data_IF_087578691248
#
_entry.id   IF_087578691248
#
_cell.length_a   1.000
_cell.length_b   1.000
_cell.length_c   1.000
_cell.angle_alpha   90.00
_cell.angle_beta   90.00
_cell.angle_gamma   90.00
#
_symmetry.space_group_name_H-M   'P 1'
#
loop_
_entity.id
_entity.type
_entity.pdbx_description
1 polymer ?
#
# COMPACT_ATOMS: atom_id res chain seq x y z
N UNK A 1 -2.30 1.47 39.45
CA UNK A 1 -2.76 1.48 38.04
C UNK A 1 -2.26 1.45 36.78
N UNK A 2 -2.13 -0.13 35.92
CA UNK A 2 -0.98 0.42 35.19
C UNK A 2 -2.24 0.81 34.04
N UNK A 3 -1.61 1.89 33.24
CA UNK A 3 -1.79 2.52 32.35
C UNK A 3 -1.48 1.48 30.89
N UNK A 4 -2.62 0.74 30.33
CA UNK A 4 -1.88 0.05 29.15
C UNK A 4 -2.18 1.10 28.12
N UNK A 5 -0.91 1.18 27.74
CA UNK A 5 -0.81 2.10 26.53
C UNK A 5 -0.97 1.33 25.38
N UNK A 6 -1.96 1.81 24.59
CA UNK A 6 -2.20 0.93 23.43
C UNK A 6 -1.20 0.15 22.60
N UNK A 7 -0.83 -1.30 22.43
CA UNK A 7 0.05 -1.78 21.78
C UNK A 7 0.15 -1.50 20.39
N UNK A 8 1.80 -1.10 20.29
CA UNK A 8 1.77 -0.18 19.23
C UNK A 8 2.26 -1.73 18.27
N UNK A 9 1.16 -1.02 16.46
CA UNK A 9 1.09 -1.99 15.86
C UNK A 9 2.52 -2.39 15.60
N UNK A 10 3.01 -4.00 15.64
CA UNK A 10 4.11 -4.45 14.88
C UNK A 10 3.94 -5.02 13.75
N UNK A 11 2.77 -5.45 13.14
CA UNK A 11 2.09 -6.18 12.13
C UNK A 11 1.64 -5.42 10.79
N UNK A 12 2.25 -6.44 9.66
CA UNK A 12 0.82 -5.70 8.25
C UNK A 12 0.41 -6.82 8.06
N UNK A 13 -0.60 -6.67 8.02
CA UNK A 13 -1.84 -7.98 7.45
C UNK A 13 -1.49 -7.78 5.49
N UNK A 14 -1.32 -8.17 5.34
CA UNK A 14 -1.09 -8.53 3.75
C UNK A 14 -1.63 -9.83 3.36
N UNK A 15 -2.23 -10.05 1.45
CA UNK A 15 -2.21 -10.90 0.63
C UNK A 15 -0.85 -11.59 0.66
N UNK A 16 -0.37 -10.72 0.30
CA UNK A 16 1.01 -11.15 -0.57
C UNK A 16 2.30 -10.03 -0.38
N UNK A 17 3.51 -10.79 -0.68
CA UNK A 17 4.55 -10.27 -0.74
C UNK A 17 5.27 -10.65 -2.12
N UNK A 18 5.44 -9.34 -2.70
CA UNK A 18 6.59 -9.81 -3.85
C UNK A 18 7.81 -8.95 -3.76
N UNK A 19 9.09 -9.27 -3.42
CA UNK A 19 10.43 -9.32 -3.48
C UNK A 19 10.80 -7.94 -4.60
N UNK A 20 10.35 -8.67 -5.59
CA UNK A 20 10.65 -7.96 -6.96
C UNK A 20 9.71 -7.64 -8.15
N UNK A 21 9.57 -6.10 -8.09
CA UNK A 21 8.26 -5.65 -9.29
C UNK A 21 8.88 -4.97 -9.65
N UNK A 22 8.63 -4.70 -10.98
CA UNK A 22 9.24 -4.03 -12.23
C UNK A 22 7.98 -3.31 -12.91
N UNK A 23 7.01 -3.26 -13.07
CA UNK A 23 5.40 -3.02 -13.32
C UNK A 23 5.02 -1.65 -12.36
N UNK A 24 4.89 -1.82 -11.16
CA UNK A 24 4.07 -0.88 -10.63
C UNK A 24 4.82 0.22 -10.33
N UNK A 25 6.49 0.45 -10.50
CA UNK A 25 6.68 1.83 -10.05
C UNK A 25 7.75 2.10 -10.98
N UNK A 26 8.35 3.27 -11.62
CA UNK A 26 9.63 3.31 -12.47
C UNK A 26 10.97 2.67 -11.91
N UNK A 27 10.94 2.51 -9.98
CA UNK A 27 12.22 1.71 -9.47
C UNK A 27 11.43 0.29 -9.33
N UNK A 28 12.34 -0.47 -9.38
CA UNK A 28 12.58 -2.12 -8.90
C UNK A 28 12.21 -1.70 -7.68
N UNK A 29 11.03 -2.49 -6.80
CA UNK A 29 10.18 -2.44 -6.13
C UNK A 29 9.33 -3.95 -5.08
N UNK A 30 9.40 -3.62 -4.10
CA UNK A 30 9.11 -4.95 -3.05
C UNK A 30 7.57 -4.43 -3.14
N UNK A 31 6.59 -5.38 -3.85
CA UNK A 31 5.32 -4.98 -3.73
C UNK A 31 4.45 -5.99 -2.53
N UNK A 32 3.59 -4.45 -1.91
CA UNK A 32 3.04 -5.25 -0.81
C UNK A 32 1.19 -5.40 -1.22
N UNK A 33 1.10 -6.58 -1.32
CA UNK A 33 -0.46 -6.78 -1.53
C UNK A 33 -1.61 -6.69 -0.18
N UNK A 34 -2.49 -5.12 -0.26
CA UNK A 34 -3.35 -4.94 1.22
C UNK A 34 -4.13 -5.95 1.47
N UNK A 35 -4.55 -6.01 2.56
CA UNK A 35 -5.38 -7.09 3.06
C UNK A 35 -7.05 -7.50 2.00
N UNK A 36 -7.80 -6.09 2.17
CA UNK A 36 -9.16 -5.94 1.77
C UNK A 36 -9.04 -4.83 0.79
N UNK A 37 -10.50 -4.68 -0.17
CA UNK A 37 -10.88 -3.63 -0.34
C UNK A 37 -12.61 -3.27 -0.09
N UNK A 38 -13.09 -2.60 -0.66
CA UNK A 38 -14.43 -2.26 -0.90
C UNK A 38 -14.87 -1.97 -1.82
N UNK A 39 -14.33 -2.50 -2.63
CA UNK A 39 -14.60 -2.39 -4.34
C UNK A 39 -15.42 -1.18 -4.76
N UNK A 40 -15.16 0.39 -3.87
CA UNK A 40 -15.84 0.86 -4.11
C UNK A 40 -15.78 1.62 -5.89
N UNK A 41 -14.49 1.73 -6.31
CA UNK A 41 -14.42 1.40 -7.95
C UNK A 41 -15.18 1.35 -8.74
N UNK A 42 -15.93 -0.43 -8.35
CA UNK A 42 -16.77 -1.21 -9.21
C UNK A 42 -18.16 -0.57 -8.58
N UNK A 43 -18.85 -0.74 -7.14
CA UNK A 43 -20.10 -0.54 -6.38
C UNK A 43 -20.38 1.03 -7.26
N UNK A 44 -19.89 1.84 -7.54
CA UNK A 44 -20.21 3.23 -7.43
C UNK A 44 -20.80 3.12 -9.01
N UNK A 45 -20.11 2.07 -9.60
CA UNK A 45 -20.78 2.45 -11.07
C UNK A 45 -21.96 1.31 -11.44
N UNK A 46 -22.89 0.66 -10.14
CA UNK A 46 -23.19 -0.36 -10.44
C UNK A 46 -22.87 -1.84 -10.84
N UNK A 47 -21.24 -2.09 -10.69
CA UNK A 47 -20.63 -3.09 -11.74
C UNK A 47 -20.53 -3.79 -10.84
N UNK A 48 -20.70 -5.24 -11.02
CA UNK A 48 -20.25 -6.45 -10.47
C UNK A 48 -18.56 -6.70 -10.31
N UNK A 49 -18.23 -6.82 -8.72
CA UNK A 49 -16.94 -6.52 -8.27
C UNK A 49 -15.94 -7.57 -8.98
N UNK A 50 -16.82 -8.98 -9.40
CA UNK A 50 -15.99 -10.23 -10.28
C UNK A 50 -15.03 -9.42 -11.33
N UNK A 51 -15.60 -8.58 -11.84
CA UNK A 51 -14.53 -7.82 -12.74
C UNK A 51 -13.15 -7.11 -13.02
N UNK A 52 -13.30 -7.05 -11.11
CA UNK A 52 -11.91 -6.20 -10.71
C UNK A 52 -10.70 -7.01 -10.67
N UNK A 53 -9.66 -6.24 -11.72
CA UNK A 53 -8.61 -7.15 -11.99
C UNK A 53 -7.75 -7.82 -11.03
N UNK A 54 -7.69 -7.24 -9.60
CA UNK A 54 -7.24 -7.55 -8.19
C UNK A 54 -8.17 -8.96 -8.10
N UNK A 55 -9.11 -9.01 -8.46
CA UNK A 55 -9.64 -10.12 -7.55
C UNK A 55 -8.99 -11.25 -7.13
N UNK A 56 -9.00 -11.86 -8.06
CA UNK A 56 -7.70 -13.14 -7.64
C UNK A 56 -7.14 -12.57 -5.86
N UNK A 57 -6.58 -11.32 -6.04
CA UNK A 57 -5.51 -11.27 -4.59
C UNK A 57 -6.66 -11.31 -3.58
N UNK A 58 -7.85 -10.74 -4.09
CA UNK A 58 -8.70 -10.49 -2.69
C UNK A 58 -9.24 -12.15 -2.18
N UNK A 59 -8.93 -12.82 -2.90
CA UNK A 59 -9.46 -14.54 -2.86
C UNK A 59 -8.37 -15.34 -1.92
N UNK A 60 -7.06 -14.18 -2.01
CA UNK A 60 -6.12 -15.44 -1.09
C UNK A 60 -6.20 -15.04 0.71
N UNK A 61 -5.82 -16.10 1.36
CA UNK A 61 -5.91 -15.88 2.69
C UNK A 61 -4.79 -14.30 3.32
N UNK A 62 -5.28 -13.94 4.07
CA UNK A 62 -4.65 -13.01 4.74
C UNK A 62 -3.41 -13.30 5.85
N UNK A 63 -2.06 -12.97 6.02
CA UNK A 63 -0.96 -13.12 6.40
C UNK A 63 -0.62 -12.04 7.42
N UNK A 64 -0.17 -12.31 8.96
CA UNK A 64 0.16 -11.29 9.51
C UNK A 64 1.99 -11.03 9.44
N UNK A 65 2.06 -10.13 9.25
CA UNK A 65 4.04 -10.34 8.94
C UNK A 65 4.34 -9.10 10.08
N UNK A 66 5.37 -9.45 10.56
CA UNK A 66 5.83 -8.60 12.03
C UNK A 66 6.74 -7.44 10.66
N UNK A 67 7.16 -6.40 11.17
CA UNK A 67 7.45 -4.79 10.07
C UNK A 67 9.12 -5.60 10.37
N UNK A 68 9.57 -6.35 11.19
CA UNK A 68 10.86 -6.16 11.00
C UNK A 68 11.07 -7.65 9.88
N UNK A 69 10.12 -8.14 9.53
CA UNK A 69 10.12 -9.67 8.72
C UNK A 69 10.74 -8.68 7.32
N UNK A 70 9.56 -7.54 7.41
CA UNK A 70 8.99 -6.96 5.93
C UNK A 70 10.60 -6.30 5.39
N UNK A 71 10.80 -5.61 6.33
CA UNK A 71 12.04 -4.58 6.24
C UNK A 71 13.04 -5.61 6.17
N UNK A 72 13.32 -6.37 6.88
CA UNK A 72 14.90 -7.65 6.50
C UNK A 72 14.96 -7.75 5.26
N UNK A 73 14.00 -8.72 4.81
CA UNK A 73 13.50 -9.03 3.69
C UNK A 73 13.64 -8.25 2.46
N UNK A 74 13.73 -6.71 2.53
CA UNK A 74 13.18 -5.53 2.10
C UNK A 74 15.31 -5.24 1.44
N UNK A 75 15.87 -5.12 2.69
CA UNK A 75 16.73 -4.98 2.93
C UNK A 75 18.02 -5.75 2.10
N UNK A 76 17.75 -6.95 2.35
CA UNK A 76 18.56 -7.94 1.80
C UNK A 76 18.51 -7.98 0.57
N UNK A 77 17.31 -7.93 -0.08
CA UNK A 77 17.74 -7.39 -1.48
C UNK A 77 17.94 -6.28 -2.43
N UNK A 78 19.02 -6.12 -3.13
CA UNK A 78 19.92 -5.28 -3.41
C UNK A 78 19.60 -4.58 -4.61
N UNK A 79 18.58 -5.10 -5.12
CA UNK A 79 18.08 -4.28 -6.49
C UNK A 79 16.83 -3.60 -6.42
N UNK A 80 16.12 -3.76 -5.10
CA UNK A 80 14.81 -2.67 -4.88
C UNK A 80 15.23 -1.40 -4.14
N UNK A 81 14.36 -0.21 -4.50
CA UNK A 81 14.76 0.88 -4.43
C UNK A 81 13.73 1.74 -3.83
N UNK A 82 12.52 1.23 -3.93
CA UNK A 82 11.27 1.13 -3.48
C UNK A 82 10.24 0.60 -2.52
N UNK A 83 9.18 0.60 -2.12
CA UNK A 83 7.98 -0.15 -1.46
C UNK A 83 6.96 0.37 -2.05
N UNK A 84 6.29 -0.69 -2.72
CA UNK A 84 4.99 -0.03 -3.42
C UNK A 84 3.38 -0.95 -2.99
N UNK A 85 2.82 -0.03 -1.88
CA UNK A 85 1.53 -0.77 -1.32
C UNK A 85 0.39 -0.32 -1.68
N UNK A 86 -0.18 -1.63 -2.25
CA UNK A 86 -1.59 -1.71 -3.23
C UNK A 86 -2.19 -2.93 -3.43
N UNK A 87 -2.25 -3.79 -4.18
CA UNK A 87 -3.11 -4.70 -5.32
C UNK A 87 -4.83 -4.38 -4.46
N UNK A 88 -5.32 -4.39 -3.44
CA UNK A 88 -6.56 -3.99 -2.44
C UNK A 88 -6.21 -2.25 -2.32
N UNK A 89 -6.83 -2.41 -1.22
CA UNK A 89 -7.43 -0.80 -0.87
C UNK A 89 -6.36 -0.58 0.94
N UNK A 90 -5.23 0.52 0.38
CA UNK A 90 -4.53 0.37 1.51
C UNK A 90 -4.78 1.47 3.07
N UNK A 91 -6.37 2.55 1.98
CA UNK A 91 -6.70 3.14 3.18
C UNK A 91 -7.79 2.31 4.19
N UNK A 92 -8.48 1.10 4.06
CA UNK A 92 -9.02 0.46 4.62
C UNK A 92 -7.96 0.02 6.46
N UNK A 93 -6.96 -0.26 5.64
CA UNK A 93 -5.78 -0.52 7.01
C UNK A 93 -4.88 0.59 7.27
N UNK A 94 -5.21 2.09 7.14
CA UNK A 94 -4.47 2.74 7.22
C UNK A 94 -3.49 3.12 8.31
N UNK A 95 -3.80 2.58 9.65
CA UNK A 95 -3.13 2.71 10.82
C UNK A 95 -2.06 1.93 10.55
N UNK A 96 -2.21 0.80 10.25
CA UNK A 96 -1.26 -0.56 9.95
C UNK A 96 0.11 -0.11 8.77
N UNK A 97 -0.18 0.72 8.16
CA UNK A 97 0.30 1.20 6.73
C UNK A 97 1.12 2.62 7.63
N UNK A 98 0.29 3.43 8.03
CA UNK A 98 0.99 4.61 9.05
C UNK A 98 2.35 4.06 10.19
N UNK A 99 1.95 2.89 11.04
CA UNK A 99 2.95 2.74 11.65
C UNK A 99 4.01 2.06 10.93
N UNK A 100 3.71 1.18 9.48
CA UNK A 100 4.70 0.66 9.09
C UNK A 100 5.63 0.98 8.24
N UNK A 101 5.24 2.53 7.34
CA UNK A 101 6.43 3.48 7.00
C UNK A 101 7.10 4.02 8.49
N UNK A 102 6.60 4.31 9.43
CA UNK A 102 7.27 5.51 11.20
C UNK A 102 8.00 4.05 11.21
N UNK A 103 8.19 2.88 11.42
CA UNK A 103 9.09 1.98 11.52
C UNK A 103 10.07 2.07 10.50
N UNK A 104 9.88 1.91 8.98
CA UNK A 104 11.24 1.93 8.21
C UNK A 104 11.79 3.33 7.82
N UNK A 105 11.24 4.64 8.54
CA UNK A 105 11.81 5.82 8.55
C UNK A 105 12.57 6.05 10.26
N UNK A 106 12.04 5.05 10.86
CA UNK A 106 12.79 4.99 11.99
C UNK A 106 14.12 4.39 11.65
N UNK A 107 14.10 3.50 10.81
CA UNK A 107 15.42 2.51 10.54
C UNK A 107 16.16 3.43 9.85
N UNK A 108 16.03 4.20 9.21
CA UNK A 108 16.77 5.06 8.52
C UNK A 108 16.78 4.52 6.99
N UNK A 109 15.27 4.34 6.61
CA UNK A 109 15.22 4.23 5.30
C UNK A 109 14.28 4.84 4.94
N UNK A 110 14.81 5.70 3.66
CA UNK A 110 14.16 7.10 3.14
C UNK A 110 14.32 6.96 1.87
N UNK A 111 13.74 5.59 1.38
CA UNK A 111 13.46 4.64 -0.30
C UNK A 111 11.99 5.18 -0.23
N UNK A 112 11.87 5.72 -1.64
CA UNK A 112 10.68 5.85 -1.97
C UNK A 112 9.26 4.46 -1.53
N UNK A 113 8.48 5.27 -0.68
CA UNK A 113 6.96 4.27 -0.47
C UNK A 113 5.67 4.94 -1.21
N UNK A 114 5.54 4.07 -2.43
CA UNK A 114 4.39 4.41 -3.67
C UNK A 114 3.18 3.92 -3.21
N UNK A 115 2.13 4.30 -2.80
CA UNK A 115 0.76 3.71 -1.98
C UNK A 115 -0.43 4.09 -3.51
N UNK A 116 -1.12 2.99 -3.72
CA UNK A 116 -2.11 2.60 -4.84
C UNK A 116 -3.58 2.83 -3.88
N UNK A 117 -4.20 3.89 -4.08
CA UNK A 117 -5.58 3.76 -3.50
C UNK A 117 -6.75 4.35 -4.27
N UNK A 118 -7.69 3.54 -4.43
CA UNK A 118 -8.95 4.02 -5.02
C UNK A 118 -9.71 5.17 -4.85
N UNK A 119 -9.57 5.78 -3.75
CA UNK A 119 -9.89 6.65 -3.27
C UNK A 119 -9.58 8.22 -3.59
N UNK A 120 -10.45 9.10 -3.69
CA UNK A 120 -9.69 10.27 -4.37
C UNK A 120 -9.02 11.25 -3.49
N UNK A 121 -8.33 12.21 -3.72
CA UNK A 121 -7.60 13.36 -2.37
C UNK A 121 -8.48 13.88 -1.58
N UNK A 122 -9.55 14.58 -1.99
CA UNK A 122 -10.65 15.03 -0.97
C UNK A 122 -11.44 14.13 0.01
N UNK A 123 -11.26 12.75 -0.60
CA UNK A 123 -11.74 11.54 0.56
C UNK A 123 -10.79 11.74 1.78
N UNK A 124 -9.59 11.89 1.41
CA UNK A 124 -8.71 10.67 2.38
C UNK A 124 -7.63 12.07 3.07
N UNK A 125 -8.21 13.56 3.34
CA UNK A 125 -7.24 14.25 3.47
C UNK A 125 -6.53 14.35 4.88
N UNK A 126 -7.05 13.49 5.93
CA UNK A 126 -6.51 13.42 7.37
C UNK A 126 -5.48 12.23 6.88
N UNK A 127 -5.30 11.20 6.37
CA UNK A 127 -4.58 10.63 5.92
C UNK A 127 -3.11 11.16 5.14
N UNK A 128 -3.57 11.67 4.53
CA UNK A 128 -2.48 12.37 3.79
C UNK A 128 -1.73 13.19 4.15
N UNK A 129 -2.62 14.10 5.49
CA UNK A 129 -1.94 15.00 6.41
C UNK A 129 -0.94 14.34 7.11
N UNK A 130 -1.41 13.37 7.57
CA UNK A 130 -0.75 12.48 8.39
C UNK A 130 0.55 11.51 7.92
N UNK A 131 0.64 11.12 6.58
CA UNK A 131 1.53 11.04 5.51
C UNK A 131 2.66 11.94 5.42
N UNK A 132 2.44 12.91 5.33
CA UNK A 132 2.85 14.25 4.90
C UNK A 132 4.08 14.46 5.89
N UNK A 133 4.15 13.65 7.32
CA UNK A 133 5.05 14.10 8.18
C UNK A 133 6.57 13.43 7.50
N UNK A 134 6.04 12.32 6.83
CA UNK A 134 7.25 11.57 5.96
C UNK A 134 7.90 12.08 4.98
N UNK A 135 9.24 11.46 4.96
CA UNK A 135 9.65 12.07 3.72
C UNK A 135 9.55 11.04 1.95
N UNK A 136 9.25 10.97 1.11
CA UNK A 136 9.21 10.33 -0.22
C UNK A 136 7.90 9.49 -0.04
N UNK A 137 7.01 9.92 0.28
CA UNK A 137 5.86 9.20 -0.01
C UNK A 137 5.35 9.47 -1.11
N UNK A 138 4.79 8.65 -1.87
CA UNK A 138 3.87 9.01 -3.28
C UNK A 138 2.51 8.23 -2.98
N UNK A 139 1.46 9.48 -3.31
CA UNK A 139 -0.12 8.79 -3.57
C UNK A 139 -0.55 8.62 -4.56
N UNK A 140 -0.68 7.92 -5.17
CA UNK A 140 -1.67 7.68 -6.48
C UNK A 140 -3.13 7.38 -6.06
N UNK A 141 -3.87 8.59 -6.63
CA UNK A 141 -5.22 8.53 -6.03
C UNK A 141 -6.40 8.12 -7.16
N UNK A 142 -7.38 7.82 -6.97
CA UNK A 142 -8.51 7.56 -7.95
C UNK A 142 -9.12 6.29 -8.41
N UNK A 143 -10.45 6.29 -8.69
CA UNK A 143 -11.35 5.23 -9.06
C UNK A 143 -10.24 4.21 -10.31
N UNK A 144 -10.39 3.06 -10.56
CA UNK A 144 -9.97 1.88 -11.55
C UNK A 144 -11.30 2.70 -12.16
N UNK A 145 -11.12 3.03 -13.46
CA UNK A 145 -12.32 3.23 -14.83
C UNK A 145 -12.07 2.01 -15.45
N UNK A 146 -13.14 0.53 -15.63
CA UNK A 146 -12.99 -0.41 -16.60
C UNK A 146 -13.16 0.57 -17.98
N UNK A 147 -12.27 -0.36 -18.89
CA UNK A 147 -11.72 0.01 -20.45
C UNK A 147 -11.32 1.68 -20.51
N UNK A 148 -10.69 2.03 -19.66
CA UNK A 148 -9.76 3.42 -19.89
C UNK A 148 -8.63 2.57 -20.35
N UNK A 149 -8.13 3.57 -21.03
CA UNK A 149 -6.25 3.82 -21.49
C UNK A 149 -5.08 3.65 -20.33
N UNK A 150 -4.29 3.09 -20.27
CA UNK A 150 -3.07 3.77 -19.39
C UNK A 150 -2.68 4.55 -20.55
N UNK A 151 -1.82 5.72 -19.10
CA UNK A 151 -1.12 6.56 -19.90
C UNK A 151 0.30 6.58 -19.35
N UNK A 152 0.85 7.22 -19.76
CA UNK A 152 2.82 7.63 -19.08
C UNK A 152 2.59 8.24 -17.97
N UNK A 153 3.04 8.30 -16.79
CA UNK A 153 3.34 8.93 -15.26
C UNK A 153 4.40 9.37 -15.28
N UNK A 154 4.83 10.85 -15.14
CA UNK A 154 6.20 11.23 -15.16
C UNK A 154 6.93 10.55 -13.67
N UNK A 155 5.79 10.61 -12.59
CA UNK A 155 6.51 9.94 -11.51
C UNK A 155 6.56 8.07 -11.27
N UNK A 156 5.18 8.01 -11.58
CA UNK A 156 5.26 6.29 -11.34
C UNK A 156 6.04 5.52 -13.08
N UNK A 157 6.01 6.45 -13.98
CA UNK A 157 6.32 5.71 -14.94
C UNK A 157 5.23 4.78 -15.79
#
# INVERSE_FOLDING_TARGET
>A
MTINSPKKQIYLTVKEIVDENFQDYKKSSMFIATSRCDFKCLTELGLDCSICQNMKISTMPNKKVPFSDIYLRYKMNPITKAIVIGGLEPILQFDEIYEFVSYIRNNSCDDDVVIYTGYYENEIKNEIQLLSRFKNIIIKYGRFIPDSKSIFDSVLG
#
